data_IF_438335032087
#
_entry.id   IF_438335032087
#
_cell.length_a   1.000
_cell.length_b   1.000
_cell.length_c   1.000
_cell.angle_alpha   90.00
_cell.angle_beta   90.00
_cell.angle_gamma   90.00
#
_symmetry.space_group_name_H-M   'P 1'
#
loop_
_entity.id
_entity.type
_entity.pdbx_description
1 polymer ?
#
# COMPACT_ATOMS: atom_id res chain seq x y z
N UNK A 1 10.64 -8.29 -7.25
CA UNK A 1 10.87 -9.89 -6.29
C UNK A 1 12.17 -10.32 -6.27
N UNK A 2 12.62 -10.63 -7.22
CA UNK A 2 14.39 -11.38 -7.06
C UNK A 2 14.76 -11.02 -5.83
N UNK A 3 15.19 -9.50 -5.83
CA UNK A 3 15.86 -8.58 -4.57
C UNK A 3 15.05 -9.12 -3.03
N UNK A 4 14.32 -9.50 -2.84
CA UNK A 4 13.56 -9.44 -2.17
C UNK A 4 13.64 -10.93 -1.66
N UNK A 5 13.39 -12.06 -2.37
CA UNK A 5 13.81 -13.37 -2.49
C UNK A 5 15.13 -13.41 -1.95
N UNK A 6 16.14 -12.86 -2.83
CA UNK A 6 17.61 -12.75 -2.12
C UNK A 6 18.06 -12.53 -0.58
N UNK A 7 17.43 -11.17 -0.22
CA UNK A 7 17.13 -11.01 0.90
C UNK A 7 16.66 -12.03 1.93
N UNK A 8 15.78 -12.13 1.41
CA UNK A 8 15.26 -13.59 2.56
C UNK A 8 16.05 -14.47 2.90
N UNK A 9 16.76 -15.22 1.49
CA UNK A 9 17.56 -15.83 0.60
C UNK A 9 19.06 -16.05 2.19
N UNK A 10 19.41 -14.69 2.54
CA UNK A 10 20.55 -14.45 2.80
C UNK A 10 20.23 -14.63 4.58
N UNK A 11 18.87 -14.15 4.83
CA UNK A 11 18.51 -14.61 6.53
C UNK A 11 17.84 -15.96 6.64
N UNK A 12 17.93 -16.69 5.78
CA UNK A 12 18.02 -18.18 6.19
C UNK A 12 18.29 -18.43 7.17
N UNK A 13 19.58 -18.73 7.36
CA UNK A 13 20.11 -19.80 8.51
C UNK A 13 19.39 -19.07 9.98
N UNK A 14 18.27 -17.68 10.02
CA UNK A 14 17.60 -17.24 11.07
C UNK A 14 16.29 -17.25 10.93
N UNK A 15 16.04 -18.25 10.00
CA UNK A 15 14.65 -18.49 9.88
C UNK A 15 13.55 -18.64 10.87
N UNK A 16 14.36 -19.48 11.95
CA UNK A 16 13.76 -19.81 13.27
C UNK A 16 13.19 -18.30 13.88
N UNK A 17 13.95 -17.24 13.87
CA UNK A 17 13.69 -15.97 14.49
C UNK A 17 13.66 -14.59 13.38
N UNK A 18 12.89 -15.01 12.41
CA UNK A 18 13.38 -13.97 11.28
C UNK A 18 11.72 -13.25 11.33
N UNK A 19 11.68 -11.86 11.44
CA UNK A 19 10.73 -10.95 11.21
C UNK A 19 11.07 -10.27 9.59
N UNK A 20 10.78 -10.30 8.50
CA UNK A 20 10.76 -10.02 7.51
C UNK A 20 9.55 -9.00 7.46
N UNK A 21 9.97 -7.17 7.21
CA UNK A 21 8.91 -6.49 6.55
C UNK A 21 9.41 -5.64 5.22
N UNK A 22 8.40 -5.76 4.57
CA UNK A 22 8.78 -4.46 3.06
C UNK A 22 7.83 -3.67 3.19
N UNK A 23 8.07 -2.37 2.40
CA UNK A 23 7.12 -1.26 2.17
C UNK A 23 7.55 -0.66 0.95
N UNK A 24 7.10 -0.47 0.19
CA UNK A 24 7.62 0.94 -0.64
C UNK A 24 6.76 2.28 -0.30
N UNK A 25 7.98 3.21 -0.24
CA UNK A 25 7.42 4.95 -0.14
C UNK A 25 6.10 5.14 -0.71
N UNK A 26 6.00 5.28 -2.06
CA UNK A 26 5.41 5.39 -3.16
C UNK A 26 4.86 3.91 -3.92
N UNK A 27 3.71 4.58 -4.60
CA UNK A 27 3.53 3.74 -5.81
C UNK A 27 3.73 4.24 -7.14
N UNK A 28 3.33 4.23 -8.38
CA UNK A 28 4.15 5.08 -9.40
C UNK A 28 2.77 4.87 -10.57
N UNK A 29 2.63 5.49 -11.64
CA UNK A 29 1.70 5.48 -12.59
C UNK A 29 3.00 5.35 -13.35
N UNK A 30 2.43 3.84 -14.35
CA UNK A 30 3.23 3.35 -15.41
C UNK A 30 2.33 2.89 -16.78
N UNK A 31 2.99 3.65 -17.58
CA UNK A 31 2.03 3.84 -18.65
C UNK A 31 2.81 4.16 -20.02
N UNK A 32 2.15 3.81 -21.33
CA UNK A 32 2.64 4.69 -22.40
C UNK A 32 2.63 6.18 -22.72
N UNK A 33 1.65 6.78 -21.85
CA UNK A 33 1.43 8.24 -22.07
C UNK A 33 1.72 9.23 -20.76
N UNK A 34 2.16 8.61 -19.90
CA UNK A 34 2.56 9.21 -18.27
C UNK A 34 3.23 8.31 -17.30
N UNK A 35 4.18 8.13 -16.78
CA UNK A 35 4.75 8.15 -16.05
C UNK A 35 5.39 8.89 -15.35
N UNK A 36 5.39 8.16 -13.51
CA UNK A 36 5.68 8.61 -12.59
C UNK A 36 5.06 8.97 -11.13
N UNK A 37 5.11 9.89 -10.46
CA UNK A 37 4.40 10.57 -9.16
C UNK A 37 4.82 11.66 -8.87
N UNK A 38 3.38 12.19 -7.95
CA UNK A 38 4.01 13.34 -7.71
C UNK A 38 2.90 14.57 -8.48
N UNK A 39 1.72 13.84 -9.32
CA UNK A 39 1.01 14.69 -9.90
C UNK A 39 -0.06 15.45 -9.12
N UNK A 40 -0.76 16.60 -9.52
CA UNK A 40 -1.90 17.08 -9.12
C UNK A 40 -2.99 17.32 -10.36
N UNK A 41 -3.76 16.42 -10.39
CA UNK A 41 -4.64 15.94 -9.72
C UNK A 41 -3.63 14.53 -9.74
N UNK A 42 -3.69 14.20 -8.47
CA UNK A 42 -3.07 12.28 -8.09
C UNK A 42 -3.46 11.73 -8.67
N UNK A 43 -3.16 9.95 -8.80
CA UNK A 43 -4.19 9.19 -9.03
C UNK A 43 -3.94 8.19 -7.99
N UNK A 44 -4.82 7.07 -8.03
CA UNK A 44 -4.53 5.96 -7.36
C UNK A 44 -3.59 5.06 -7.05
N UNK A 45 -2.45 4.95 -8.07
CA UNK A 45 -1.65 4.33 -8.28
C UNK A 45 -0.13 5.01 -7.39
N UNK A 46 -0.66 6.26 -7.08
CA UNK A 46 1.06 6.80 -6.35
C UNK A 46 0.40 6.72 -5.19
N UNK A 47 -0.58 5.90 -4.80
CA UNK A 47 -0.97 5.48 -3.07
C UNK A 47 -1.29 4.27 -3.16
N UNK A 48 -1.09 3.48 -4.18
CA UNK A 48 -1.45 2.35 -3.77
C UNK A 48 0.50 1.28 -3.80
N UNK A 49 0.71 0.99 -2.35
CA UNK A 49 1.74 0.13 -2.53
C UNK A 49 1.73 -0.87 -1.78
N UNK A 50 2.63 -1.57 -2.46
CA UNK A 50 3.00 -3.15 -1.63
C UNK A 50 3.09 -3.30 -0.30
N UNK A 51 2.62 -3.81 0.52
CA UNK A 51 3.15 -4.57 2.21
C UNK A 51 3.25 -5.63 2.13
N UNK A 52 4.61 -5.94 2.56
CA UNK A 52 4.89 -7.95 2.42
C UNK A 52 5.22 -7.94 4.21
N UNK A 53 4.14 -8.77 4.66
CA UNK A 53 4.90 -9.07 5.91
C UNK A 53 5.32 -10.31 5.91
N UNK A 54 6.05 -11.12 6.43
CA UNK A 54 6.37 -12.50 6.79
C UNK A 54 7.04 -13.04 8.38
N UNK A 55 6.85 -14.07 8.35
CA UNK A 55 7.82 -14.53 9.48
C UNK A 55 7.54 -15.87 9.34
N UNK A 56 8.45 -16.90 10.29
CA UNK A 56 8.59 -18.50 10.04
C UNK A 56 7.42 -18.78 11.51
N UNK A 57 7.20 -18.03 12.26
CA UNK A 57 6.58 -18.38 13.73
C UNK A 57 4.99 -17.33 13.32
N UNK A 58 4.07 -18.11 13.88
CA UNK A 58 3.05 -17.45 14.21
C UNK A 58 3.17 -16.72 15.35
N UNK A 59 3.35 -15.66 15.30
CA UNK A 59 3.84 -14.97 16.62
C UNK A 59 1.95 -14.25 16.78
N UNK A 60 1.57 -14.15 18.41
CA UNK A 60 0.27 -13.63 18.88
C UNK A 60 0.05 -12.64 17.47
N UNK A 61 0.83 -11.10 17.75
CA UNK A 61 0.80 -10.51 16.01
C UNK A 61 -0.19 -11.03 15.25
N UNK A 62 0.52 -11.64 14.61
CA UNK A 62 0.19 -12.23 13.50
C UNK A 62 -1.37 -12.39 13.09
N UNK A 63 -1.97 -12.96 14.14
CA UNK A 63 -3.79 -13.13 13.92
C UNK A 63 -3.79 -12.07 14.16
N UNK A 64 -3.92 -11.03 15.41
CA UNK A 64 -3.96 -9.61 15.06
C UNK A 64 -4.70 -8.90 13.86
N UNK A 65 -3.10 -8.84 13.68
CA UNK A 65 -2.95 -8.38 11.88
C UNK A 65 -4.12 -9.17 11.07
N UNK A 66 -3.90 -9.71 10.95
CA UNK A 66 -4.69 -10.88 9.66
C UNK A 66 -5.97 -10.22 9.92
N UNK A 67 -6.45 -10.89 11.32
CA UNK A 67 -7.87 -10.56 11.72
C UNK A 67 -8.46 -9.01 11.09
N UNK A 68 -7.45 -7.80 11.26
CA UNK A 68 -8.15 -6.98 11.53
C UNK A 68 -7.93 -6.34 9.75
N UNK A 69 -6.96 -6.84 8.97
CA UNK A 69 -6.97 -6.39 7.57
C UNK A 69 -8.18 -7.65 6.62
N UNK A 70 -8.27 -8.46 7.31
CA UNK A 70 -9.67 -9.20 6.66
C UNK A 70 -10.55 -8.41 7.33
N UNK A 71 -11.20 -7.94 8.45
CA UNK A 71 -12.41 -7.29 8.40
C UNK A 71 -12.40 -5.99 8.08
N UNK A 72 -11.37 -5.16 8.04
CA UNK A 72 -11.26 -3.95 7.26
C UNK A 72 -11.97 -3.74 5.80
N UNK A 73 -12.82 -2.55 5.61
CA UNK A 73 -12.94 -2.50 4.25
C UNK A 73 -12.40 -1.66 3.79
N UNK A 74 -11.22 -0.89 4.91
CA UNK A 74 -10.81 0.56 4.68
C UNK A 74 -9.53 -0.10 3.98
N UNK A 75 -8.67 0.89 3.31
CA UNK A 75 -7.67 0.86 2.86
C UNK A 75 -6.42 1.40 4.82
N UNK A 76 -5.48 0.30 4.27
CA UNK A 76 -4.59 -0.14 5.65
C UNK A 76 -3.69 1.63 5.26
N UNK A 77 -3.35 2.33 5.88
CA UNK A 77 -2.68 3.16 5.73
C UNK A 77 -1.71 3.19 7.10
N UNK A 78 -0.12 4.07 6.36
CA UNK A 78 1.10 3.44 7.07
C UNK A 78 1.68 4.33 7.42
N UNK A 79 0.58 5.94 7.51
CA UNK A 79 1.04 6.98 8.75
C UNK A 79 1.65 6.42 9.93
N UNK A 80 1.05 5.44 10.67
CA UNK A 80 1.59 4.82 12.01
C UNK A 80 2.16 3.62 11.97
N UNK A 81 3.34 3.02 10.42
CA UNK A 81 3.86 2.14 10.50
C UNK A 81 5.08 2.07 11.49
N UNK A 82 5.69 3.17 12.30
CA UNK A 82 6.57 3.26 13.40
C UNK A 82 5.83 2.32 14.47
N UNK A 83 4.78 2.34 14.78
CA UNK A 83 3.91 1.99 15.67
C UNK A 83 3.88 0.26 15.30
N UNK A 84 3.56 0.18 14.46
CA UNK A 84 3.33 -1.15 14.20
C UNK A 84 4.94 -1.99 14.28
N UNK A 85 5.54 -1.14 13.63
CA UNK A 85 7.02 -1.83 13.78
C UNK A 85 6.95 -1.95 14.99
N UNK A 86 6.95 -1.24 16.36
CA UNK A 86 7.27 -1.04 17.95
C UNK A 86 6.15 -2.25 18.25
N UNK A 87 5.10 -2.47 17.47
CA UNK A 87 4.48 -3.66 18.14
C UNK A 87 5.21 -5.05 17.61
N UNK A 88 5.06 -4.96 16.97
CA UNK A 88 5.89 -6.29 15.55
C UNK A 88 7.31 -6.53 16.52
N UNK A 89 7.76 -5.43 16.83
CA UNK A 89 9.40 -6.36 17.86
C UNK A 89 8.92 -6.27 19.01
N UNK A 90 7.49 -6.15 19.66
CA UNK A 90 7.41 -6.88 21.26
C UNK A 90 7.69 -5.70 22.01
N UNK A 91 7.75 -4.12 21.31
CA UNK A 91 8.25 -3.07 22.43
C UNK A 91 7.11 -2.18 22.84
N UNK A 92 6.16 -2.89 21.97
CA UNK A 92 4.40 -2.28 22.82
C UNK A 92 3.83 -3.33 22.87
N UNK A 93 2.38 -3.30 23.71
CA UNK A 93 1.82 -4.19 23.92
C UNK A 93 0.40 -4.71 23.08
N UNK A 94 0.77 -3.40 22.65
CA UNK A 94 -1.00 -3.22 21.73
C UNK A 94 -0.28 -2.21 20.30
N UNK A 95 -1.32 -2.71 19.12
CA UNK A 95 -1.28 -2.01 17.85
C UNK A 95 -2.49 -2.02 18.28
N UNK A 96 -3.14 -0.72 17.56
CA UNK A 96 -4.45 -0.06 17.03
C UNK A 96 -4.08 0.05 15.30
N UNK A 97 -4.77 -1.01 14.42
CA UNK A 97 -4.64 -0.80 12.73
C UNK A 97 -5.49 0.69 12.71
N UNK A 98 -4.24 2.01 12.34
CA UNK A 98 -5.21 2.52 11.87
C UNK A 98 -5.62 2.03 9.96
N UNK A 99 -7.04 2.63 9.84
CA UNK A 99 -7.36 2.21 8.57
C UNK A 99 -8.11 3.49 8.08
N UNK A 100 -7.99 3.92 7.06
CA UNK A 100 -7.99 4.98 6.44
C UNK A 100 -8.12 4.99 5.03
N UNK A 101 -9.35 5.64 3.94
CA UNK A 101 -9.19 5.90 2.76
C UNK A 101 -8.37 7.44 2.83
N UNK A 102 -8.16 8.06 3.48
CA UNK A 102 -7.78 9.39 3.46
C UNK A 102 -5.71 9.60 3.37
N UNK A 103 -5.48 10.08 1.89
CA UNK A 103 -4.22 9.96 1.80
C UNK A 103 -3.83 11.90 1.47
N UNK A 104 -2.44 11.82 1.68
CA UNK A 104 -1.59 13.07 1.29
C UNK A 104 -1.32 13.69 -0.06
N UNK A 105 -2.47 14.37 -0.72
CA UNK A 105 -1.99 14.87 -2.24
C UNK A 105 -1.15 16.37 -1.82
N UNK A 106 -0.02 16.32 -2.26
CA UNK A 106 0.98 17.73 -1.76
C UNK A 106 0.61 18.13 -0.99
N UNK A 107 -0.51 19.15 -0.91
CA UNK A 107 -0.77 20.49 0.31
C UNK A 107 -2.21 20.02 1.15
N UNK A 108 -2.92 18.68 0.34
CA UNK A 108 -4.01 18.44 0.99
C UNK A 108 -4.11 17.16 1.50
N UNK A 109 -5.62 16.73 1.97
CA UNK A 109 -5.82 15.71 2.52
C UNK A 109 -7.25 15.32 1.21
N UNK A 110 -7.41 14.46 0.87
CA UNK A 110 -8.33 13.85 -0.31
C UNK A 110 -8.62 12.22 0.16
N UNK A 111 -9.59 11.77 -0.59
CA UNK A 111 -10.49 10.40 -0.13
C UNK A 111 -8.70 9.72 -1.49
N UNK A 112 -9.20 8.50 -1.08
CA UNK A 112 -8.30 7.35 -1.91
C UNK A 112 -9.36 7.40 -2.97
N UNK A 113 -10.56 6.77 -2.99
CA UNK A 113 -11.72 6.56 -3.22
C UNK A 113 -12.11 7.32 -4.60
N UNK A 114 -12.10 9.14 -4.02
CA UNK A 114 -12.21 9.79 -5.16
C UNK A 114 -10.80 10.23 -6.13
N UNK A 115 -10.01 9.35 -5.86
CA UNK A 115 -9.21 9.77 -7.27
C UNK A 115 -9.22 8.81 -7.72
N UNK A 116 -9.05 9.16 -8.84
CA UNK A 116 -9.17 8.73 -10.32
C UNK A 116 -8.21 7.38 -10.68
N UNK A 117 -8.22 6.10 -10.84
CA UNK A 117 -7.64 5.24 -11.60
C UNK A 117 -6.86 5.57 -12.41
N UNK A 118 -5.63 5.90 -13.09
CA UNK A 118 -5.12 6.06 -14.43
C UNK A 118 -5.47 5.38 -15.41
N UNK A 119 -5.32 3.68 -15.27
CA UNK A 119 -6.40 3.29 -16.56
C UNK A 119 -7.40 3.29 -16.58
N UNK A 120 -8.67 4.53 -15.79
CA UNK A 120 -10.07 4.18 -16.28
C UNK A 120 -9.95 5.54 -17.12
N UNK A 121 -8.81 6.35 -17.01
CA UNK A 121 -8.88 7.71 -18.17
C UNK A 121 -8.84 7.72 -19.50
N UNK A 122 -10.01 7.89 -19.95
CA UNK A 122 -9.95 7.86 -21.68
C UNK A 122 -8.73 8.20 -21.97
N UNK A 123 -8.06 7.34 -22.88
CA UNK A 123 -6.44 7.48 -23.37
C UNK A 123 -6.64 9.07 -24.29
N UNK A 124 -7.59 9.92 -24.89
CA UNK A 124 -7.68 10.61 -25.79
C UNK A 124 -9.11 11.31 -25.37
N UNK A 125 -9.30 12.97 -26.06
CA UNK A 125 -10.39 13.56 -25.89
C UNK A 125 -11.05 13.23 -26.84
N UNK A 126 -10.89 12.08 -28.21
CA UNK A 126 -12.05 11.35 -28.70
C UNK A 126 -12.44 10.12 -28.21
N UNK A 127 -12.06 9.76 -27.24
CA UNK A 127 -12.60 8.58 -26.48
C UNK A 127 -13.25 9.19 -25.37
N UNK A 128 -13.07 10.37 -24.61
CA UNK A 128 -13.66 10.80 -23.88
C UNK A 128 -15.52 11.52 -24.66
N UNK A 129 -15.65 11.82 -26.27
CA UNK A 129 -16.38 11.98 -26.56
C UNK A 129 -17.22 10.91 -26.94
N UNK A 130 -17.26 9.51 -27.24
CA UNK A 130 -17.36 8.35 -27.86
C UNK A 130 -18.11 7.87 -26.61
N UNK A 131 -17.92 8.17 -25.40
CA UNK A 131 -18.56 7.50 -23.87
C UNK A 131 -19.88 8.28 -23.28
N UNK A 132 -19.61 9.97 -24.12
CA UNK A 132 -20.57 10.83 -24.05
C UNK A 132 -21.82 10.61 -24.82
N UNK A 133 -21.68 10.00 -26.08
CA UNK A 133 -22.97 9.80 -27.12
C UNK A 133 -22.96 8.55 -26.73
N UNK A 134 -23.09 7.16 -26.26
CA UNK A 134 -23.35 6.12 -25.18
C UNK A 134 -24.18 6.58 -24.22
N UNK A 135 -24.49 7.32 -23.51
CA UNK A 135 -25.36 7.53 -22.19
C UNK A 135 -26.53 8.70 -23.02
#
# INVERSE_FOLDING_TARGET
DIVLAKILDLFRPYQDDLLFVYLADHGEIVSENKNGHGYSPAYQEEYRTPFILWSSHATPPWKDIKSTLASSTGVFNLDAFDHLFLYLAGVVPSYHFQVSSQVFELDRVVDYYDLLPYHTQPETPEQSLLQKIER
#
